data_IF_784505938320
#
_entry.id   IF_784505938320
#
_cell.length_a   1.000
_cell.length_b   1.000
_cell.length_c   1.000
_cell.angle_alpha   90.00
_cell.angle_beta   90.00
_cell.angle_gamma   90.00
#
_symmetry.space_group_name_H-M   'P 1'
#
loop_
_entity.id
_entity.type
_entity.pdbx_description
1 polymer ?
#
# COMPACT_ATOMS: atom_id res chain seq x y z
N UNK A 1 -3.49 19.16 18.60
CA UNK A 1 -3.90 18.04 19.30
C UNK A 1 -4.00 17.48 17.48
N UNK A 2 -2.98 15.61 17.81
CA UNK A 2 -3.84 15.26 16.83
C UNK A 2 -5.35 14.67 17.12
N UNK A 3 -5.88 14.75 15.90
CA UNK A 3 -7.27 14.37 15.78
C UNK A 3 -7.40 13.10 15.12
N UNK A 4 -8.45 12.35 14.94
CA UNK A 4 -9.04 11.69 14.25
C UNK A 4 -9.58 11.41 12.94
N UNK A 5 -9.24 11.07 12.17
CA UNK A 5 -10.28 11.08 10.53
C UNK A 5 -10.87 10.22 10.32
N UNK A 6 -11.94 9.65 10.74
CA UNK A 6 -12.60 8.84 10.19
C UNK A 6 -13.20 8.16 8.94
N UNK A 7 -12.79 7.51 8.45
CA UNK A 7 -13.12 7.12 6.69
C UNK A 7 -14.30 5.90 7.12
N UNK A 8 -15.66 5.55 6.39
CA UNK A 8 -16.35 5.15 6.26
C UNK A 8 -16.11 4.40 4.78
N UNK A 9 -16.72 3.10 4.87
CA UNK A 9 -16.76 2.16 3.92
C UNK A 9 -17.22 3.15 2.06
N UNK A 10 -17.81 4.37 2.10
CA UNK A 10 -18.30 5.08 0.82
C UNK A 10 -17.05 5.86 0.53
N UNK A 11 -16.83 6.31 1.30
CA UNK A 11 -15.44 7.58 1.43
C UNK A 11 -14.61 6.90 0.74
N UNK A 12 -14.42 5.31 1.69
CA UNK A 12 -13.18 4.21 1.05
C UNK A 12 -12.97 4.34 -0.08
N UNK A 13 -13.99 3.61 -0.65
CA UNK A 13 -14.26 3.36 -2.00
C UNK A 13 -14.09 4.26 -2.62
N UNK A 14 -14.83 5.50 -2.73
CA UNK A 14 -14.67 7.03 -3.27
C UNK A 14 -12.91 6.96 -4.06
N UNK A 15 -12.19 6.71 -2.79
CA UNK A 15 -10.93 6.98 -2.88
C UNK A 15 -9.78 5.90 -3.48
N UNK A 16 -10.81 5.16 -3.58
CA UNK A 16 -9.99 3.95 -4.31
C UNK A 16 -10.32 4.09 -5.67
N UNK A 17 -11.62 4.59 -6.13
CA UNK A 17 -11.77 4.82 -7.31
C UNK A 17 -10.93 6.15 -7.75
N UNK A 18 -10.62 7.50 -7.20
CA UNK A 18 -9.35 8.13 -7.63
C UNK A 18 -8.00 7.68 -7.70
N UNK A 19 -7.60 6.48 -6.61
CA UNK A 19 -6.17 6.02 -7.10
C UNK A 19 -6.28 5.08 -8.74
N UNK A 20 -7.51 4.38 -9.21
CA UNK A 20 -7.75 3.72 -10.07
C UNK A 20 -7.94 5.12 -11.21
N UNK A 21 -8.44 5.97 -11.38
CA UNK A 21 -8.11 6.65 -12.09
C UNK A 21 -6.67 7.19 -12.37
N UNK A 22 -6.63 7.87 -11.37
CA UNK A 22 -5.31 8.21 -11.33
C UNK A 22 -4.01 7.03 -12.30
N UNK A 23 -4.07 6.14 -12.09
CA UNK A 23 -3.29 5.15 -12.60
C UNK A 23 -3.77 4.47 -14.47
N UNK A 24 -5.13 4.59 -14.35
CA UNK A 24 -6.08 4.85 -16.17
C UNK A 24 -5.26 5.84 -16.74
N UNK A 25 -5.54 6.91 -15.82
CA UNK A 25 -5.51 8.07 -16.77
C UNK A 25 -3.32 8.60 -16.73
N UNK A 26 -2.63 8.16 -15.94
CA UNK A 26 -1.32 7.93 -16.61
C UNK A 26 -0.35 7.61 -17.86
N UNK A 27 -1.62 6.49 -18.11
CA UNK A 27 -1.05 5.41 -19.17
C UNK A 27 0.44 4.45 -18.58
N UNK A 28 0.27 4.18 -17.28
CA UNK A 28 0.72 2.73 -16.63
C UNK A 28 -0.37 1.59 -16.87
N UNK A 29 0.44 0.58 -17.36
CA UNK A 29 -0.68 -0.61 -17.61
C UNK A 29 0.54 -1.57 -17.09
N UNK A 30 0.08 -1.94 -15.72
CA UNK A 30 0.70 -3.07 -14.59
C UNK A 30 0.43 -4.38 -15.42
N UNK A 31 1.28 -4.64 -15.14
CA UNK A 31 1.28 -6.47 -15.32
C UNK A 31 0.51 -7.36 -14.58
N UNK A 32 0.67 -6.78 -13.08
CA UNK A 32 0.78 -7.31 -11.46
C UNK A 32 -0.21 -6.33 -10.82
N UNK A 33 -0.56 -6.38 -9.94
CA UNK A 33 -0.96 -5.48 -8.78
C UNK A 33 -0.25 -6.63 -8.11
N UNK A 34 0.47 -5.85 -6.92
CA UNK A 34 1.25 -6.68 -5.31
C UNK A 34 0.56 -6.05 -4.34
N UNK A 35 -0.72 -6.29 -3.59
CA UNK A 35 -1.12 -5.73 -2.11
C UNK A 35 -0.49 -6.13 -0.91
N UNK A 36 0.20 -5.01 -0.31
CA UNK A 36 0.66 -5.40 1.23
C UNK A 36 -0.45 -5.98 1.81
N UNK A 37 -0.39 -7.12 2.58
CA UNK A 37 -1.01 -7.53 3.92
C UNK A 37 -1.26 -6.53 4.83
N UNK A 38 -1.91 -6.45 5.58
CA UNK A 38 -3.24 -6.43 5.63
C UNK A 38 -3.88 -5.39 4.78
N UNK A 39 -3.36 -4.17 5.22
CA UNK A 39 -3.80 -2.54 4.83
C UNK A 39 -3.95 -1.98 2.98
N UNK A 40 -3.15 -2.86 2.56
CA UNK A 40 -3.53 -2.69 1.11
C UNK A 40 -4.36 -3.33 0.76
N UNK A 41 -4.41 -4.50 0.78
CA UNK A 41 -5.25 -5.23 0.36
C UNK A 41 -6.74 -4.51 -0.64
N UNK A 42 -8.03 -4.10 0.08
CA UNK A 42 -8.85 -3.46 -0.40
C UNK A 42 -8.51 -2.74 -1.68
N UNK A 43 -7.58 -1.67 -1.69
CA UNK A 43 -7.28 -0.99 -2.66
C UNK A 43 -6.68 -1.73 -3.94
N UNK A 44 -5.21 -2.93 -3.32
CA UNK A 44 -5.09 -3.97 -4.36
C UNK A 44 -6.15 -4.52 -5.26
N UNK A 45 -7.37 -4.85 -4.12
CA UNK A 45 -8.44 -5.56 -4.60
C UNK A 45 -9.01 -5.22 -6.22
N UNK A 46 -9.41 -3.63 -5.70
CA UNK A 46 -10.29 -2.62 -6.73
C UNK A 46 -9.38 -2.41 -7.67
N UNK A 47 -8.02 -2.03 -7.77
CA UNK A 47 -6.85 -2.12 -9.10
C UNK A 47 -7.05 -3.17 -9.37
N UNK A 48 -6.74 -4.42 -8.85
CA UNK A 48 -6.77 -5.39 -9.82
C UNK A 48 -7.83 -5.90 -10.53
N UNK A 49 -9.62 -5.56 -10.64
CA UNK A 49 -10.49 -5.92 -10.63
C UNK A 49 -11.08 -4.95 -12.14
N UNK A 50 -10.48 -3.62 -11.32
CA UNK A 50 -10.54 -2.78 -12.49
C UNK A 50 -9.66 -2.34 -13.60
N UNK A 51 -8.02 -2.97 -13.30
CA UNK A 51 -7.41 -2.98 -14.58
C UNK A 51 -7.37 -4.29 -15.19
N UNK A 52 -8.37 -5.28 -14.43
CA UNK A 52 -8.33 -6.48 -15.14
C UNK A 52 -6.90 -7.22 -15.07
N UNK A 53 -6.05 -7.38 -14.06
CA UNK A 53 -4.20 -7.64 -14.18
C UNK A 53 -4.87 -8.60 -12.57
N UNK A 54 -3.60 -9.55 -13.03
CA UNK A 54 -3.57 -10.54 -11.51
C UNK A 54 -3.33 -10.14 -9.95
N UNK A 55 -3.71 -9.91 -9.20
CA UNK A 55 -3.50 -9.69 -7.90
C UNK A 55 -2.23 -11.03 -7.36
N UNK A 56 -1.29 -10.49 -6.39
CA UNK A 56 -0.60 -11.29 -5.53
C UNK A 56 -0.51 -10.22 -4.54
N UNK A 57 0.16 -11.03 -3.06
CA UNK A 57 0.04 -10.60 -1.87
C UNK A 57 1.53 -10.85 -1.25
N UNK A 58 1.97 -9.64 -0.97
CA UNK A 58 3.13 -9.55 0.32
C UNK A 58 2.52 -9.52 1.57
N UNK A 59 3.47 -9.88 2.89
CA UNK A 59 3.26 -9.50 3.67
C UNK A 59 4.36 -8.59 4.43
N UNK A 60 3.65 -7.46 4.81
CA UNK A 60 4.95 -6.73 5.72
C UNK A 60 4.40 -6.44 7.65
N UNK A 61 4.82 -6.75 8.28
CA UNK A 61 4.30 -6.11 9.29
C UNK A 61 5.80 -5.98 10.11
N UNK A 62 5.53 -4.44 10.84
CA UNK A 62 5.95 -3.93 11.81
C UNK A 62 6.63 -4.10 13.13
N UNK A 63 7.52 -4.81 13.80
CA UNK A 63 7.30 -5.48 15.01
C UNK A 63 7.61 -4.10 16.19
N UNK A 64 6.86 -4.13 17.14
CA UNK A 64 6.39 -3.33 18.07
C UNK A 64 7.39 -4.01 19.73
N UNK A 65 8.01 -3.60 20.21
CA UNK A 65 8.65 -4.64 21.47
C UNK A 65 7.29 -3.93 22.28
N UNK A 66 6.84 -4.98 23.25
CA UNK A 66 5.53 -5.01 24.12
C UNK A 66 5.54 -3.99 24.70
N UNK A 67 6.32 -2.89 25.16
CA UNK A 67 6.48 -1.54 25.68
C UNK A 67 5.69 -0.47 24.86
N UNK A 68 5.74 -0.80 23.18
CA UNK A 68 5.34 0.00 22.44
C UNK A 68 6.45 1.69 21.85
N UNK A 69 7.82 1.44 22.68
CA UNK A 69 8.92 2.24 22.47
C UNK A 69 9.85 2.51 21.93
N UNK A 70 9.97 1.55 21.09
CA UNK A 70 11.02 1.25 19.79
C UNK A 70 10.50 1.04 18.65
N UNK A 71 10.95 1.74 17.71
CA UNK A 71 10.64 1.49 16.56
C UNK A 71 10.97 0.13 16.10
N UNK A 72 9.83 -0.58 16.05
CA UNK A 72 10.20 -2.36 15.31
C UNK A 72 10.57 -2.61 14.29
N UNK A 73 11.60 -3.36 14.11
CA UNK A 73 12.14 -4.25 12.95
C UNK A 73 10.85 -4.41 12.09
N UNK A 74 10.87 -3.83 10.70
CA UNK A 74 10.25 -4.21 10.06
C UNK A 74 10.49 -5.77 9.43
N UNK A 75 9.54 -6.64 9.20
CA UNK A 75 9.87 -7.70 8.71
C UNK A 75 8.78 -8.15 7.58
N UNK A 76 9.42 -8.81 6.86
CA UNK A 76 8.46 -9.01 5.15
C UNK A 76 9.14 -10.29 4.97
N UNK A 77 7.46 -11.16 4.39
CA UNK A 77 7.16 -12.04 4.01
C UNK A 77 8.56 -12.96 3.62
N UNK A 78 8.99 -13.78 3.51
CA UNK A 78 9.97 -14.36 1.95
C UNK A 78 9.51 -14.54 1.46
N UNK A 79 8.20 -15.19 0.70
CA UNK A 79 7.50 -15.39 0.04
C UNK A 79 6.34 -14.72 -0.74
N UNK A 80 6.05 -14.35 -1.62
CA UNK A 80 5.14 -13.67 -2.21
C UNK A 80 3.96 -14.91 -2.98
N UNK A 81 2.69 -14.68 -1.93
CA UNK A 81 1.28 -15.12 -2.42
C UNK A 81 0.80 -15.17 -3.65
N UNK A 82 1.17 -15.87 -4.75
CA UNK A 82 0.71 -15.96 -6.39
C UNK A 82 0.63 -17.13 -7.49
N UNK A 83 -0.22 -16.62 -8.19
CA UNK A 83 -1.21 -17.75 -8.94
C UNK A 83 0.32 -18.42 -10.08
N UNK A 84 1.03 -17.07 -10.58
CA UNK A 84 1.76 -16.78 -11.44
C UNK A 84 2.89 -15.84 -10.85
N UNK A 85 4.50 -16.30 -11.14
CA UNK A 85 5.69 -15.37 -10.98
C UNK A 85 5.49 -13.45 -10.93
N UNK A 86 5.48 -13.11 -9.81
CA UNK A 86 5.33 -11.40 -9.84
C UNK A 86 6.71 -11.26 -11.30
N UNK A 87 6.16 -11.02 -11.96
CA UNK A 87 7.18 -10.03 -13.36
C UNK A 87 6.78 -8.92 -13.99
N UNK A 88 7.43 -8.42 -15.00
CA UNK A 88 7.22 -6.69 -15.97
C UNK A 88 6.86 -5.78 -14.75
N UNK A 89 5.82 -5.19 -15.07
CA UNK A 89 5.76 -4.35 -14.44
C UNK A 89 4.34 -4.27 -13.55
N UNK A 90 5.05 -3.83 -12.37
CA UNK A 90 4.63 -4.06 -11.26
C UNK A 90 3.99 -3.00 -10.34
N UNK A 91 2.35 -2.83 -9.95
CA UNK A 91 2.33 -1.82 -8.72
C UNK A 91 1.97 -2.40 -7.57
N UNK A 92 2.79 -1.61 -6.87
CA UNK A 92 3.08 -2.15 -5.00
C UNK A 92 2.25 -1.00 -4.54
N UNK A 93 0.94 -1.78 -4.05
CA UNK A 93 -0.08 -1.14 -3.14
C UNK A 93 0.01 -1.48 -1.66
N UNK A 94 -0.26 -0.43 -1.14
CA UNK A 94 -0.43 -0.21 0.21
C UNK A 94 -1.91 0.99 0.86
N UNK A 95 -1.97 0.89 1.98
CA UNK A 95 -3.23 1.73 2.41
C UNK A 95 -2.37 3.04 2.43
N UNK A 96 -1.67 3.07 3.31
CA UNK A 96 -0.85 4.63 3.86
C UNK A 96 0.53 4.65 3.45
N UNK A 97 1.07 5.75 2.94
CA UNK A 97 2.48 6.29 3.57
C UNK A 97 2.71 6.96 4.58
N UNK A 98 2.54 6.83 5.72
CA UNK A 98 3.26 7.23 7.11
C UNK A 98 4.83 7.71 6.64
N UNK A 99 5.47 7.21 7.76
CA UNK A 99 6.85 7.62 7.17
C UNK A 99 7.08 7.40 6.38
N UNK A 100 6.62 6.24 5.42
CA UNK A 100 7.47 5.70 4.15
C UNK A 100 8.61 4.28 4.22
N UNK A 101 9.03 4.32 5.25
CA UNK A 101 9.92 3.42 5.45
C UNK A 101 9.63 2.00 4.91
N UNK A 102 8.19 1.57 5.81
CA UNK A 102 7.88 0.29 4.66
C UNK A 102 7.51 0.37 2.91
N UNK A 103 7.50 1.27 2.32
CA UNK A 103 7.15 1.05 1.15
C UNK A 103 8.90 1.11 0.48
N UNK A 104 9.74 1.96 1.13
CA UNK A 104 11.11 1.95 0.70
C UNK A 104 11.57 0.92 0.66
N UNK A 105 11.58 0.00 1.87
CA UNK A 105 11.93 -1.48 2.29
C UNK A 105 11.44 -2.38 1.11
N UNK A 106 10.16 -2.41 1.18
CA UNK A 106 9.73 -3.16 0.13
C UNK A 106 10.37 -3.11 -1.56
N UNK A 107 10.30 -1.60 -2.12
CA UNK A 107 10.60 -1.48 -2.84
C UNK A 107 12.43 -2.05 -3.48
N UNK A 108 13.52 -2.16 -2.25
CA UNK A 108 14.53 -2.61 -2.21
C UNK A 108 14.54 -4.21 -2.38
N UNK A 109 13.62 -4.25 -1.31
CA UNK A 109 13.44 -6.16 -1.36
C UNK A 109 12.84 -6.88 -2.63
N UNK A 110 12.02 -5.84 -3.04
CA UNK A 110 11.08 -6.79 -4.32
C UNK A 110 12.12 -6.59 -5.54
N UNK A 111 13.28 -5.29 -5.68
CA UNK A 111 13.93 -5.09 -6.38
C UNK A 111 15.34 -6.20 -6.72
N UNK A 112 15.70 -6.48 -5.12
CA UNK A 112 16.53 -7.21 -5.06
C UNK A 112 16.30 -8.76 -4.97
N UNK A 113 15.06 -9.40 -5.01
CA UNK A 113 14.09 -10.72 -4.56
C UNK A 113 13.63 -11.00 -6.05
N UNK A 114 13.27 -9.97 -6.94
CA UNK A 114 12.08 -10.34 -7.95
C UNK A 114 12.96 -9.85 -9.62
N UNK A 115 13.87 -10.56 -9.46
CA UNK A 115 14.29 -10.00 -10.92
C UNK A 115 14.04 -10.00 -12.03
N UNK A 116 12.51 -10.63 -11.82
CA UNK A 116 12.07 -10.38 -13.02
C UNK A 116 11.08 -9.07 -13.56
N UNK A 117 11.10 -8.00 -12.48
CA UNK A 117 10.42 -6.83 -12.42
C UNK A 117 10.85 -6.42 -13.14
N UNK A 118 9.96 -5.88 -14.06
CA UNK A 118 11.19 -4.77 -15.39
C UNK A 118 10.61 -2.95 -14.62
N UNK A 119 9.34 -2.87 -14.43
CA UNK A 119 9.35 -1.68 -13.78
C UNK A 119 8.46 -1.88 -12.59
N UNK A 120 8.57 -1.30 -11.36
CA UNK A 120 8.00 -1.09 -10.08
C UNK A 120 7.00 0.37 -9.84
N UNK A 121 6.11 0.25 -9.91
CA UNK A 121 5.29 1.74 -9.35
C UNK A 121 4.63 1.27 -8.48
N UNK A 122 4.48 2.29 -7.51
CA UNK A 122 3.59 1.96 -6.10
C UNK A 122 2.62 3.28 -6.14
N UNK A 123 1.32 2.67 -5.17
CA UNK A 123 0.19 3.41 -5.33
C UNK A 123 -0.67 3.43 -3.68
N UNK A 124 -0.74 4.05 -2.82
CA UNK A 124 -1.28 3.79 -1.79
C UNK A 124 -2.43 5.28 -1.87
N UNK A 125 -3.09 5.23 -0.78
CA UNK A 125 -5.14 6.03 -0.37
C UNK A 125 -4.36 7.75 -0.36
N UNK A 126 -3.32 7.30 1.24
CA UNK A 126 -3.00 8.61 1.47
C UNK A 126 -1.44 8.71 1.75
N UNK A 127 -1.06 9.89 1.58
CA UNK A 127 0.72 10.39 2.32
C UNK A 127 0.28 11.03 3.09
N UNK A 128 1.08 11.06 4.22
CA UNK A 128 1.57 12.08 5.61
C UNK A 128 2.22 12.57 5.10
N UNK A 129 2.64 14.27 5.35
CA UNK A 129 3.54 15.14 5.16
C UNK A 129 5.02 14.48 5.84
N UNK A 130 5.11 13.70 6.97
CA UNK A 130 6.35 12.90 6.95
C UNK A 130 6.77 11.96 6.46
N UNK A 131 6.36 11.09 4.83
CA UNK A 131 6.64 10.33 4.52
C UNK A 131 8.09 10.52 3.85
N UNK A 132 8.76 9.70 3.78
CA UNK A 132 10.10 10.22 3.12
C UNK A 132 10.24 9.12 1.72
N UNK A 133 9.27 8.99 1.84
CA UNK A 133 8.91 7.95 0.16
C UNK A 133 7.34 8.57 -0.43
N UNK A 134 7.80 9.20 -1.58
CA UNK A 134 6.94 9.59 -2.83
C UNK A 134 5.94 8.44 -3.74
N UNK A 135 5.10 8.14 -3.44
CA UNK A 135 3.87 6.90 -4.00
C UNK A 135 4.15 7.27 -5.85
N UNK A 136 3.93 6.73 -6.58
CA UNK A 136 3.84 7.46 -7.86
C UNK A 136 2.27 7.37 -8.27
N UNK A 137 1.34 6.95 -7.56
CA UNK A 137 -0.17 7.26 -7.55
C UNK A 137 -0.46 7.81 -5.62
N UNK A 138 -1.10 8.32 -5.78
CA UNK A 138 -1.90 8.45 -4.09
C UNK A 138 -3.60 9.18 -4.58
N UNK A 139 -4.13 8.81 -3.73
CA UNK A 139 -6.33 9.59 -3.46
C UNK A 139 -5.45 10.62 -2.87
N UNK A 140 -4.95 11.23 -1.79
CA UNK A 140 -4.91 12.33 -0.97
C UNK A 140 -3.70 12.36 -0.72
N UNK A 141 -2.76 13.70 -0.28
CA UNK A 141 -1.93 14.15 -0.14
C UNK A 141 -2.38 14.69 1.41
N UNK A 142 -1.97 14.51 2.39
CA UNK A 142 -2.40 15.05 3.78
C UNK A 142 -1.37 16.02 4.14
N UNK A 143 -2.03 17.25 5.03
CA UNK A 143 -1.21 18.28 5.67
C UNK A 143 -0.75 18.80 6.61
N UNK A 144 -1.51 17.08 7.70
CA UNK A 144 -0.94 16.95 8.88
C UNK A 144 -0.50 15.81 8.88
N UNK A 145 0.06 15.19 10.34
CA UNK A 145 -0.43 14.32 10.62
C UNK A 145 -1.63 13.68 11.52
N UNK A 146 -2.54 13.23 10.87
CA UNK A 146 -3.45 13.30 11.38
C UNK A 146 -3.61 11.44 11.26
N UNK A 147 -4.23 10.94 12.32
CA UNK A 147 -4.76 9.85 12.27
C UNK A 147 -5.95 9.42 11.76
N UNK A 148 -5.72 8.27 10.90
CA UNK A 148 -6.72 7.67 10.06
C UNK A 148 -7.40 6.45 10.43
N UNK A 149 -8.61 6.43 10.46
CA UNK A 149 -9.44 4.86 11.03
C UNK A 149 -10.11 5.28 10.23
N UNK A 150 -9.47 3.58 9.42
CA UNK A 150 -10.34 2.73 8.24
C UNK A 150 -11.55 2.21 8.61
N UNK A 151 -12.41 2.29 7.68
CA UNK A 151 -13.44 1.11 8.07
C UNK A 151 -13.57 -0.09 8.73
N UNK A 152 -12.09 -0.54 7.96
CA UNK A 152 -11.87 -1.59 8.44
C UNK A 152 -11.62 -2.24 9.80
N UNK A 153 -10.90 -1.08 10.40
CA UNK A 153 -9.81 -1.32 11.12
C UNK A 153 -11.24 -1.11 12.60
N UNK A 154 -12.03 -1.00 12.96
CA UNK A 154 -13.20 -0.84 14.12
C UNK A 154 -13.76 -2.23 14.32
N UNK A 155 -12.74 -3.31 13.42
CA UNK A 155 -12.88 -4.83 13.87
C UNK A 155 -11.34 -5.47 14.72
N UNK A 156 -10.66 -4.50 14.42
CA UNK A 156 -9.42 -4.55 15.36
C UNK A 156 -9.54 -4.79 16.62
N UNK A 157 -9.10 -6.22 17.41
CA UNK A 157 -9.06 -6.27 18.81
C UNK A 157 -8.42 -5.18 19.66
N UNK A 158 -8.50 -4.56 20.54
CA UNK A 158 -7.69 -3.59 21.35
C UNK A 158 -7.14 -4.20 22.85
#
# INVERSE_FOLDING_TARGET
MSGKLHIDYAQYHHLIDQVVNAVQNSGFRPDCILGVSRGGLFLADGLSRSLRKPMAVIAASSYRDEDGTAQGELRLSASIASVSPVSGKVLLVDDLADTGHTLQALCGHLRTHCPGIDELKTAVVWVKPGSVFKPDFAAEYLDSDIWIVQPFETRDFH
#
